data_IF_143493761894
#
_entry.id   IF_143493761894
#
_cell.length_a   1.000
_cell.length_b   1.000
_cell.length_c   1.000
_cell.angle_alpha   90.00
_cell.angle_beta   90.00
_cell.angle_gamma   90.00
#
_symmetry.space_group_name_H-M   'P 1'
#
loop_
_entity.id
_entity.type
_entity.pdbx_description
1 polymer ?
#
# COMPACT_ATOMS: atom_id res chain seq x y z
N UNK A 1 -7.04 -34.64 10.63
CA UNK A 1 -6.04 -34.43 11.23
C UNK A 1 -6.21 -34.07 12.68
N UNK A 2 -6.25 -34.92 13.84
CA UNK A 2 -5.94 -34.37 15.25
C UNK A 2 -4.69 -33.00 15.28
N UNK A 3 -5.01 -32.38 16.14
CA UNK A 3 -3.42 -31.46 16.43
C UNK A 3 -2.38 -32.55 17.08
N UNK A 4 -2.49 -33.53 17.71
CA UNK A 4 -1.53 -34.63 17.68
C UNK A 4 -0.57 -35.02 17.02
N UNK A 5 -1.19 -34.90 15.49
CA UNK A 5 -0.73 -35.25 14.28
C UNK A 5 0.28 -34.63 13.69
N UNK A 6 0.14 -33.34 14.46
CA UNK A 6 1.01 -32.33 13.82
C UNK A 6 2.71 -31.82 14.53
N UNK A 7 2.36 -32.54 15.95
CA UNK A 7 3.85 -33.11 16.94
C UNK A 7 4.25 -34.50 16.62
N UNK A 8 4.00 -35.12 15.74
CA UNK A 8 4.46 -35.97 15.80
C UNK A 8 6.14 -36.28 14.98
N UNK A 9 6.94 -36.13 15.40
CA UNK A 9 8.10 -36.28 14.55
C UNK A 9 8.55 -36.86 13.02
N UNK A 10 7.22 -37.88 12.78
CA UNK A 10 7.23 -38.23 11.57
C UNK A 10 5.87 -37.56 10.60
N UNK A 11 6.10 -36.42 10.00
CA UNK A 11 5.23 -36.39 8.84
C UNK A 11 5.00 -36.82 7.84
N UNK A 12 3.58 -37.64 7.13
CA UNK A 12 3.60 -38.61 6.49
C UNK A 12 3.64 -37.23 4.87
N UNK A 13 3.99 -37.90 3.90
CA UNK A 13 4.14 -36.83 2.84
C UNK A 13 3.08 -36.10 1.95
N UNK A 14 2.05 -36.57 2.00
CA UNK A 14 0.86 -36.71 1.83
C UNK A 14 0.43 -35.29 2.78
N UNK A 15 0.45 -35.43 3.55
CA UNK A 15 0.00 -34.61 5.07
C UNK A 15 0.82 -33.47 4.50
N UNK A 16 2.04 -33.21 4.66
CA UNK A 16 2.96 -32.52 4.12
C UNK A 16 2.51 -31.56 2.76
N UNK A 17 1.98 -32.59 1.62
CA UNK A 17 1.74 -31.50 0.77
C UNK A 17 0.20 -30.80 0.69
N UNK A 18 -0.48 -31.43 1.82
CA UNK A 18 -1.60 -30.50 1.91
C UNK A 18 -1.44 -29.26 2.84
N UNK A 19 -0.44 -28.80 4.01
CA UNK A 19 0.17 -28.36 4.63
C UNK A 19 0.48 -27.29 3.30
N UNK A 20 1.66 -27.55 2.41
CA UNK A 20 2.16 -27.03 1.53
C UNK A 20 1.07 -25.66 0.58
N UNK A 21 0.02 -26.72 0.05
CA UNK A 21 -0.84 -26.24 -0.26
C UNK A 21 -1.68 -25.11 -0.21
N UNK A 22 -1.33 -24.92 1.43
CA UNK A 22 -2.04 -23.51 2.46
C UNK A 22 -0.80 -22.80 2.66
N UNK A 23 0.13 -22.92 2.81
CA UNK A 23 1.36 -21.83 2.94
C UNK A 23 2.35 -21.43 2.02
N UNK A 24 2.07 -22.56 0.99
CA UNK A 24 3.27 -22.03 -0.73
C UNK A 24 4.49 -22.25 -0.30
N UNK A 25 5.31 -22.52 0.51
CA UNK A 25 6.39 -22.99 1.23
C UNK A 25 7.82 -23.53 -0.26
N UNK A 26 6.80 -24.41 -0.45
CA UNK A 26 7.77 -25.96 -1.00
C UNK A 26 7.79 -26.93 -0.19
N UNK A 27 8.05 -28.19 -0.64
CA UNK A 27 8.42 -29.22 0.53
C UNK A 27 9.75 -29.30 0.66
N UNK A 28 10.41 -28.43 0.03
CA UNK A 28 12.06 -28.06 0.77
C UNK A 28 12.37 -27.57 1.77
N UNK A 29 11.38 -26.70 2.47
CA UNK A 29 10.96 -25.89 3.35
C UNK A 29 10.81 -26.67 4.75
N UNK A 30 9.93 -27.57 4.47
CA UNK A 30 9.57 -28.18 5.81
C UNK A 30 10.71 -29.27 5.68
N UNK A 31 11.30 -30.20 4.58
CA UNK A 31 12.34 -31.06 5.43
C UNK A 31 13.92 -30.58 5.46
N UNK A 32 13.97 -28.91 5.75
CA UNK A 32 15.21 -28.72 5.86
C UNK A 32 14.95 -28.88 7.41
N UNK A 33 16.21 -29.74 7.92
CA UNK A 33 16.53 -29.46 9.23
C UNK A 33 16.78 -28.34 10.26
N UNK A 34 17.13 -27.26 9.45
CA UNK A 34 17.50 -26.22 9.95
C UNK A 34 15.97 -25.60 10.69
N UNK A 35 16.03 -25.26 11.51
CA UNK A 35 15.14 -24.70 12.16
C UNK A 35 15.08 -23.15 11.13
N UNK A 36 13.97 -22.79 10.40
CA UNK A 36 14.03 -21.07 10.24
C UNK A 36 14.25 -20.32 11.29
N UNK A 37 15.38 -19.66 11.36
CA UNK A 37 15.68 -18.49 11.77
C UNK A 37 14.39 -17.27 12.18
N UNK A 38 13.85 -17.11 12.74
CA UNK A 38 12.95 -16.07 12.44
C UNK A 38 13.96 -15.14 12.36
N UNK A 39 14.08 -14.49 10.86
CA UNK A 39 14.50 -13.57 10.74
C UNK A 39 13.81 -11.97 11.61
N UNK A 40 14.22 -10.92 11.84
CA UNK A 40 14.35 -9.94 12.52
C UNK A 40 12.93 -8.84 12.35
N UNK A 41 13.69 -9.20 10.67
CA UNK A 41 11.77 -9.13 9.74
C UNK A 41 10.80 -9.55 9.68
N UNK A 42 9.55 -9.19 11.28
CA UNK A 42 8.51 -9.68 11.07
C UNK A 42 8.01 -8.60 9.94
N UNK A 43 6.71 -10.08 9.58
CA UNK A 43 5.88 -9.80 8.22
C UNK A 43 5.22 -7.78 9.28
N UNK A 44 4.75 -6.82 7.64
CA UNK A 44 3.93 -6.13 8.50
C UNK A 44 2.68 -6.23 9.64
N UNK A 45 1.87 -7.45 9.09
CA UNK A 45 1.26 -8.01 10.20
C UNK A 45 1.81 -8.66 11.57
N UNK A 46 2.61 -8.09 11.85
CA UNK A 46 3.29 -8.67 12.76
C UNK A 46 4.16 -7.16 13.77
N UNK A 47 4.42 -6.56 12.71
CA UNK A 47 5.19 -5.03 13.16
C UNK A 47 4.39 -3.98 13.97
N UNK A 48 2.93 -3.82 13.08
CA UNK A 48 1.61 -3.15 14.05
C UNK A 48 0.85 -3.74 14.74
N UNK A 49 0.43 -3.88 15.97
CA UNK A 49 -0.52 -4.49 16.99
C UNK A 49 -1.82 -3.50 16.39
N UNK A 50 -1.94 -2.89 15.60
CA UNK A 50 -3.39 -2.13 15.32
C UNK A 50 -3.69 -2.99 13.79
N UNK A 51 -3.28 -3.59 13.43
CA UNK A 51 -3.72 -3.88 12.38
C UNK A 51 -5.08 -4.29 12.52
N UNK A 52 -6.02 -3.62 11.61
CA UNK A 52 -7.62 -3.61 12.06
C UNK A 52 -7.96 -5.28 11.55
N UNK A 53 -8.90 -6.03 11.94
CA UNK A 53 -9.38 -7.44 12.38
C UNK A 53 -9.98 -7.53 10.73
N UNK A 54 -10.26 -6.26 9.66
CA UNK A 54 -11.12 -6.13 8.82
C UNK A 54 -10.52 -6.59 7.26
N UNK A 55 -9.34 -6.67 7.14
CA UNK A 55 -8.68 -7.11 6.11
C UNK A 55 -9.04 -8.65 5.57
N UNK A 56 -9.90 -8.71 4.64
CA UNK A 56 -9.68 -10.20 4.10
C UNK A 56 -8.93 -10.97 3.70
N UNK A 57 -9.25 -12.10 3.34
CA UNK A 57 -8.42 -13.18 3.03
C UNK A 57 -7.76 -13.34 1.81
N UNK A 58 -8.25 -12.46 1.12
CA UNK A 58 -7.41 -12.08 -0.56
C UNK A 58 -6.49 -10.85 0.07
N UNK A 59 -6.94 -9.90 0.37
CA UNK A 59 -5.69 -8.53 1.19
C UNK A 59 -4.68 -9.07 1.98
N UNK A 60 -4.53 -10.06 2.84
CA UNK A 60 -4.04 -10.54 3.31
C UNK A 60 -3.07 -11.31 2.84
N UNK A 61 -3.32 -12.55 1.83
CA UNK A 61 -2.90 -13.20 0.97
C UNK A 61 -1.92 -12.31 0.14
N UNK A 62 -2.22 -11.05 -0.48
CA UNK A 62 -1.49 -10.18 -1.49
C UNK A 62 -0.88 -9.42 -1.07
N UNK A 63 -0.92 -9.08 0.74
CA UNK A 63 0.28 -8.53 1.14
C UNK A 63 1.40 -9.41 1.46
N UNK A 64 0.91 -11.06 1.73
CA UNK A 64 2.11 -11.91 1.84
C UNK A 64 2.87 -12.09 0.85
N UNK A 65 2.22 -12.23 -0.39
CA UNK A 65 2.82 -12.18 -1.58
C UNK A 65 3.49 -11.16 -2.26
N UNK A 66 3.28 -9.92 -1.90
CA UNK A 66 4.49 -9.05 -2.79
C UNK A 66 5.64 -8.72 -1.11
N UNK A 67 5.21 -9.01 0.23
CA UNK A 67 6.22 -8.61 1.27
C UNK A 67 7.42 -9.73 0.73
N UNK A 68 7.00 -11.64 0.31
CA UNK A 68 7.52 -12.07 -0.36
C UNK A 68 9.07 -11.85 -1.52
N UNK A 69 8.06 -11.16 -2.97
CA UNK A 69 8.46 -10.87 -3.51
C UNK A 69 9.74 -9.25 -3.18
N UNK A 70 9.40 -8.43 -2.17
CA UNK A 70 10.00 -7.58 -2.08
C UNK A 70 11.33 -7.87 -1.44
N UNK A 71 11.57 -9.28 -0.01
CA UNK A 71 12.53 -9.45 0.44
C UNK A 71 13.51 -10.10 -0.46
N UNK A 72 13.02 -11.03 -1.51
CA UNK A 72 13.68 -11.47 -2.62
C UNK A 72 14.14 -10.48 -3.69
N UNK A 73 13.78 -9.60 -3.90
CA UNK A 73 14.34 -8.36 -4.65
C UNK A 73 15.58 -7.68 -3.73
N UNK A 74 15.36 -7.95 -2.42
CA UNK A 74 16.03 -6.87 -1.49
C UNK A 74 17.67 -7.15 -1.41
N UNK A 75 17.14 -8.99 -1.24
CA UNK A 75 17.91 -9.98 -1.19
C UNK A 75 18.83 -9.67 -2.41
N UNK A 76 18.54 -9.97 -4.15
CA UNK A 76 19.09 -10.13 -5.05
C UNK A 76 19.79 -8.46 -4.95
N UNK A 77 19.07 -7.16 -4.91
CA UNK A 77 19.82 -5.80 -4.88
C UNK A 77 21.66 -5.83 -3.84
N UNK A 78 20.90 -7.08 -2.98
CA UNK A 78 22.02 -7.04 -1.90
C UNK A 78 23.30 -7.71 -2.29
N UNK A 79 23.11 -9.13 -3.29
CA UNK A 79 23.99 -9.79 -3.36
C UNK A 79 24.34 -9.28 -5.21
N UNK A 80 23.46 -8.59 -5.84
CA UNK A 80 24.36 -7.45 -6.71
C UNK A 80 25.43 -6.65 -6.30
N UNK A 81 25.18 -5.64 -5.46
CA UNK A 81 26.04 -5.05 -5.13
C UNK A 81 25.26 -3.49 -5.24
N UNK A 82 23.83 -3.62 -5.43
CA UNK A 82 23.18 -2.53 -6.05
C UNK A 82 22.49 -1.73 -4.89
N UNK A 83 22.59 -0.78 -4.50
CA UNK A 83 22.45 -0.09 -3.44
C UNK A 83 21.65 1.11 -3.86
N UNK A 84 19.96 0.51 -3.54
CA UNK A 84 19.32 1.49 -3.81
C UNK A 84 18.80 2.68 -3.09
N UNK A 85 19.53 3.66 -3.34
CA UNK A 85 19.53 5.06 -2.33
C UNK A 85 18.28 6.15 -2.16
N UNK A 86 17.43 6.52 -1.38
CA UNK A 86 16.47 6.86 -1.37
C UNK A 86 17.13 8.15 -1.96
N UNK A 87 15.79 8.41 -2.83
CA UNK A 87 16.00 9.92 -3.52
C UNK A 87 15.52 11.35 -3.66
N UNK A 88 14.04 10.87 -2.54
CA UNK A 88 13.15 11.50 -1.87
C UNK A 88 13.03 11.67 -0.24
N UNK A 89 12.67 12.95 0.09
CA UNK A 89 13.17 13.11 1.45
C UNK A 89 12.15 11.95 2.65
N UNK A 90 12.88 11.65 3.80
CA UNK A 90 11.95 11.20 4.83
C UNK A 90 11.22 12.71 5.85
N UNK A 91 10.10 12.39 5.78
CA UNK A 91 9.33 13.47 6.29
C UNK A 91 9.14 12.55 7.89
N UNK A 92 8.70 14.03 8.49
CA UNK A 92 7.82 13.45 9.89
C UNK A 92 6.31 13.96 9.78
N UNK A 93 5.21 13.05 10.36
CA UNK A 93 4.05 14.06 10.55
C UNK A 93 3.54 14.72 11.11
N UNK A 94 4.83 15.55 11.89
CA UNK A 94 4.50 17.04 12.08
C UNK A 94 5.04 18.05 10.89
N UNK A 95 5.43 17.88 10.09
CA UNK A 95 5.57 18.58 8.69
C UNK A 95 4.13 18.96 8.11
N UNK A 96 3.61 20.15 7.43
CA UNK A 96 2.86 20.28 6.81
C UNK A 96 2.48 18.92 5.29
N UNK A 97 1.44 18.68 5.28
CA UNK A 97 1.31 17.68 4.61
C UNK A 97 1.28 18.12 3.11
N UNK A 98 0.67 19.75 3.43
CA UNK A 98 0.63 20.57 2.04
C UNK A 98 1.87 21.40 1.06
N UNK A 99 2.52 21.62 2.16
CA UNK A 99 4.35 22.21 1.83
C UNK A 99 5.18 21.24 1.20
N UNK A 100 4.90 19.49 2.20
CA UNK A 100 5.69 18.82 1.46
C UNK A 100 4.98 17.88 0.31
N UNK A 101 3.78 18.12 -0.41
CA UNK A 101 3.33 17.93 -1.25
C UNK A 101 3.98 18.39 -2.64
N UNK A 102 3.79 20.11 -2.05
CA UNK A 102 4.00 21.34 -3.49
C UNK A 102 5.81 21.19 -3.45
N UNK A 103 6.55 20.84 -2.54
CA UNK A 103 8.17 20.69 -2.64
C UNK A 103 8.40 19.62 -3.51
N UNK A 104 7.90 18.72 -3.67
CA UNK A 104 8.18 17.16 -4.45
C UNK A 104 7.57 17.22 -5.70
N UNK A 105 6.23 17.93 -6.03
CA UNK A 105 5.44 17.60 -7.16
C UNK A 105 5.64 17.58 -8.44
N UNK A 106 7.00 18.45 -9.00
CA UNK A 106 7.12 18.93 -10.16
C UNK A 106 8.48 17.44 -10.24
N UNK A 107 8.70 16.99 -8.95
CA UNK A 107 9.74 15.79 -9.11
C UNK A 107 9.15 14.46 -9.13
N UNK A 108 7.98 14.20 -9.24
CA UNK A 108 6.85 13.13 -8.75
C UNK A 108 6.23 12.94 -9.87
N UNK A 109 5.43 13.66 -10.34
CA UNK A 109 4.31 14.00 -11.53
C UNK A 109 5.20 14.02 -12.64
N UNK A 110 4.73 13.54 -13.80
CA UNK A 110 4.75 13.44 -14.73
C UNK A 110 4.66 15.01 -15.40
N UNK A 111 4.54 15.43 -16.61
CA UNK A 111 4.19 16.26 -17.25
C UNK A 111 2.78 16.31 -17.21
N UNK A 112 1.61 17.13 -17.51
CA UNK A 112 0.26 16.93 -17.37
C UNK A 112 0.12 16.10 -19.12
N UNK A 113 -0.83 15.33 -18.79
CA UNK A 113 -1.87 14.80 -20.21
C UNK A 113 -3.15 14.33 -20.18
N UNK A 114 -3.59 14.71 -21.06
CA UNK A 114 -5.28 14.31 -21.02
C UNK A 114 -6.05 13.10 -20.61
N UNK A 115 -5.05 12.25 -21.09
CA UNK A 115 -4.86 10.30 -20.43
C UNK A 115 -4.55 10.15 -19.21
N UNK A 116 -5.26 10.29 -18.58
CA UNK A 116 -5.42 9.76 -16.91
C UNK A 116 -4.70 8.57 -16.89
N UNK A 117 -4.38 7.11 -17.97
CA UNK A 117 -3.89 6.12 -18.00
C UNK A 117 -2.45 6.46 -18.41
N UNK A 118 -1.93 7.10 -18.92
CA UNK A 118 -0.14 7.88 -19.70
C UNK A 118 -0.15 8.80 -18.31
N UNK A 119 -1.23 9.57 -17.63
CA UNK A 119 -0.74 10.26 -16.78
C UNK A 119 0.12 9.21 -15.68
N UNK A 120 -0.94 8.14 -14.99
CA UNK A 120 -0.56 6.98 -14.21
C UNK A 120 0.89 6.74 -14.51
N UNK A 121 0.54 5.99 -16.08
CA UNK A 121 2.33 5.64 -16.48
C UNK A 121 3.66 6.40 -16.07
N UNK A 122 3.07 7.50 -16.47
CA UNK A 122 3.99 8.53 -16.27
C UNK A 122 4.57 9.04 -15.13
N UNK A 123 3.34 8.94 -14.09
CA UNK A 123 3.87 9.06 -12.61
C UNK A 123 4.40 7.77 -11.93
N UNK A 124 4.26 6.24 -12.51
CA UNK A 124 4.93 5.27 -12.24
C UNK A 124 6.35 5.49 -12.22
N UNK A 125 6.87 5.50 -13.68
CA UNK A 125 7.94 5.99 -14.07
C UNK A 125 8.72 6.77 -13.32
N UNK A 126 8.25 7.95 -13.20
CA UNK A 126 8.98 9.17 -12.41
C UNK A 126 9.43 8.33 -10.79
N UNK A 127 8.33 7.71 -10.11
CA UNK A 127 8.95 6.83 -9.31
C UNK A 127 9.97 6.08 -9.31
N UNK A 128 9.61 5.19 -10.18
CA UNK A 128 10.87 4.20 -10.86
C UNK A 128 12.09 5.19 -11.10
N UNK A 129 12.44 5.84 -11.78
CA UNK A 129 13.89 7.24 -11.58
C UNK A 129 14.14 7.47 -10.45
N UNK A 130 12.73 7.75 -9.28
CA UNK A 130 13.49 8.09 -7.96
C UNK A 130 13.47 6.81 -7.10
N UNK A 131 14.07 5.82 -7.34
CA UNK A 131 14.30 4.33 -6.51
C UNK A 131 12.70 4.06 -5.94
N UNK A 132 11.62 4.34 -6.06
CA UNK A 132 10.27 3.86 -5.46
C UNK A 132 10.20 2.62 -6.81
N UNK A 133 9.87 1.82 -6.28
CA UNK A 133 9.27 0.32 -6.73
C UNK A 133 7.72 0.61 -6.88
N UNK A 134 7.21 0.77 -8.00
CA UNK A 134 5.51 -0.10 -7.83
C UNK A 134 5.32 -0.88 -8.77
N UNK A 135 4.62 -1.80 -7.68
CA UNK A 135 3.89 -3.47 -8.17
C UNK A 135 2.83 -3.21 -8.88
N UNK A 136 1.82 -3.47 -9.07
CA UNK A 136 0.95 -3.72 -9.60
C UNK A 136 0.16 -5.07 -9.56
N UNK A 137 -1.25 -5.15 -9.28
CA UNK A 137 -1.96 -6.32 -9.29
C UNK A 137 -3.65 -6.03 -9.55
N UNK A 138 -3.90 -7.15 -10.27
CA UNK A 138 -5.38 -6.90 -10.96
C UNK A 138 -6.12 -8.15 -9.99
N UNK A 139 -7.02 -8.14 -9.36
CA UNK A 139 -7.98 -9.13 -8.84
C UNK A 139 -8.49 -9.83 -9.36
N UNK A 140 -8.46 -11.34 -9.29
CA UNK A 140 -8.92 -12.49 -10.12
C UNK A 140 -10.42 -12.31 -9.97
N UNK A 141 -11.30 -12.84 -10.85
CA UNK A 141 -12.87 -12.69 -11.21
C UNK A 141 -13.67 -13.11 -10.25
N UNK A 142 -13.08 -14.48 -9.67
CA UNK A 142 -13.66 -14.96 -8.54
C UNK A 142 -13.85 -13.58 -6.94
N UNK A 143 -14.85 -13.08 -7.02
CA UNK A 143 -15.64 -12.25 -6.25
C UNK A 143 -14.74 -13.26 -4.27
N UNK A 144 -14.97 -14.32 -4.10
CA UNK A 144 -14.31 -14.34 -2.83
C UNK A 144 -13.13 -14.70 -2.58
N UNK A 145 -12.00 -14.38 -3.65
CA UNK A 145 -10.97 -14.19 -3.29
C UNK A 145 -10.53 -12.21 -3.76
N UNK A 146 -11.61 -11.71 -3.37
CA UNK A 146 -11.51 -10.40 -3.96
C UNK A 146 -10.91 -9.06 -2.56
N UNK A 147 -9.57 -9.23 -2.86
CA UNK A 147 -9.04 -7.89 -1.46
C UNK A 147 -9.49 -6.54 -1.06
N UNK A 148 -9.81 -6.50 -0.27
CA UNK A 148 -10.55 -5.24 0.11
C UNK A 148 -9.64 -4.31 0.59
N UNK A 149 -8.59 -4.18 -0.11
CA UNK A 149 -7.20 -3.05 -0.49
C UNK A 149 -6.87 -2.37 -1.41
N UNK A 150 -6.61 -1.26 -1.91
CA UNK A 150 -6.49 -0.59 -3.32
C UNK A 150 -5.02 -0.24 -3.30
N UNK A 151 -4.11 -0.11 -2.19
CA UNK A 151 -2.54 -0.43 -2.08
C UNK A 151 -2.19 -0.38 -0.67
N UNK A 152 -0.89 -0.29 -0.78
CA UNK A 152 0.06 -0.48 0.09
C UNK A 152 1.31 -0.27 -0.10
N UNK A 153 2.11 0.42 1.11
CA UNK A 153 3.55 0.10 0.83
C UNK A 153 4.78 -0.65 2.10
N UNK A 154 5.14 -1.26 1.04
CA UNK A 154 6.47 -1.58 2.03
C UNK A 154 7.73 -1.34 1.89
N UNK A 155 8.66 -1.50 3.29
CA UNK A 155 9.98 -0.91 3.52
C UNK A 155 10.53 -1.57 2.82
N UNK A 156 11.57 -1.32 2.18
CA UNK A 156 12.10 0.13 2.22
C UNK A 156 11.36 1.70 1.43
N UNK A 157 11.43 0.76 -0.12
CA UNK A 157 11.09 1.50 -0.94
C UNK A 157 10.18 0.59 -2.26
N UNK A 158 8.59 -0.27 -1.36
CA UNK A 158 8.06 -0.35 -2.55
C UNK A 158 6.78 -0.19 -1.99
N UNK A 159 6.11 0.30 -3.21
CA UNK A 159 4.48 0.31 -3.56
C UNK A 159 3.61 -0.90 -3.87
N UNK A 160 2.46 -0.79 -3.63
CA UNK A 160 1.75 -2.20 -4.55
C UNK A 160 1.07 -1.54 -4.71
N UNK A 161 0.39 -1.69 -5.69
CA UNK A 161 -0.80 -0.67 -6.47
C UNK A 161 -1.94 -1.50 -6.94
N UNK A 162 -3.19 -1.85 -6.74
CA UNK A 162 -4.34 -2.34 -7.23
C UNK A 162 -4.76 -1.56 -8.63
N UNK A 163 -4.73 -2.47 -9.60
CA UNK A 163 -5.14 -2.32 -11.13
C UNK A 163 -6.33 -2.12 -10.88
N UNK A 164 -7.46 -0.80 -11.15
CA UNK A 164 -9.05 -1.33 -11.49
C UNK A 164 -9.64 -1.23 -12.92
N UNK A 165 -8.59 -0.68 -13.74
CA UNK A 165 -8.88 -0.36 -15.27
C UNK A 165 -10.27 0.93 -15.21
N UNK A 166 -10.74 0.73 -14.77
CA UNK A 166 -12.23 1.71 -14.64
C UNK A 166 -11.88 2.78 -13.86
N UNK A 167 -11.53 3.25 -13.49
CA UNK A 167 -10.90 3.88 -12.25
C UNK A 167 -9.42 4.60 -12.29
N UNK A 168 -8.79 5.00 -13.08
CA UNK A 168 -7.66 5.85 -13.17
C UNK A 168 -7.23 7.15 -11.50
N UNK A 169 -8.31 7.47 -11.81
CA UNK A 169 -8.50 8.72 -10.72
C UNK A 169 -8.47 8.04 -9.63
N UNK A 170 -8.72 7.34 -9.46
CA UNK A 170 -9.37 6.55 -7.86
C UNK A 170 -7.15 5.56 -7.82
N UNK A 171 -7.49 5.10 -8.60
CA UNK A 171 -5.60 4.74 -8.76
C UNK A 171 -4.72 5.54 -8.62
N UNK A 172 -4.53 6.91 -9.14
CA UNK A 172 -4.03 7.92 -8.81
C UNK A 172 -3.54 8.28 -7.67
N UNK A 173 -4.75 8.69 -7.11
CA UNK A 173 -4.93 8.82 -5.94
C UNK A 173 -4.62 7.70 -4.47
N UNK A 174 -4.56 6.24 -5.06
CA UNK A 174 -4.23 5.23 -3.99
C UNK A 174 -2.45 5.67 -4.11
N UNK A 175 -1.91 5.82 -5.43
CA UNK A 175 -0.59 6.11 -5.17
C UNK A 175 0.16 7.23 -4.59
N UNK A 176 -0.43 8.37 -5.02
CA UNK A 176 -0.11 8.97 -3.97
C UNK A 176 -0.65 9.28 -2.80
N UNK A 177 -1.27 8.58 -2.09
CA UNK A 177 -1.23 7.79 -0.68
C UNK A 177 -0.40 7.26 -0.58
N UNK A 178 -0.57 6.32 -1.16
CA UNK A 178 1.02 5.34 -0.58
C UNK A 178 1.85 6.34 -0.60
N UNK A 179 2.66 6.89 -1.48
CA UNK A 179 4.10 7.47 -1.69
C UNK A 179 3.54 8.62 -0.79
N UNK A 180 2.76 9.33 0.22
CA UNK A 180 2.63 9.47 1.35
C UNK A 180 3.30 8.80 2.51
N UNK A 181 2.42 7.30 2.51
CA UNK A 181 3.49 6.22 3.30
C UNK A 181 5.08 6.39 3.32
N UNK A 182 5.80 6.16 2.19
CA UNK A 182 7.20 5.78 1.62
C UNK A 182 7.85 7.48 2.69
N UNK A 183 6.90 8.47 2.28
CA UNK A 183 7.89 9.70 2.73
C UNK A 183 7.82 9.56 4.09
N UNK A 184 7.20 9.25 5.08
CA UNK A 184 6.69 9.22 6.51
C UNK A 184 7.58 7.74 6.44
N UNK A 185 7.89 6.63 5.39
CA UNK A 185 8.20 6.00 6.47
C UNK A 185 7.99 4.94 7.40
N UNK A 186 6.35 4.74 7.16
CA UNK A 186 5.62 4.17 8.06
C UNK A 186 4.56 3.12 6.84
N UNK A 187 4.58 1.58 7.65
CA UNK A 187 3.76 1.16 6.33
C UNK A 187 2.38 1.10 7.52
N UNK A 188 1.27 1.06 6.81
CA UNK A 188 -0.21 1.10 7.39
C UNK A 188 -0.83 0.68 5.93
N UNK A 189 -1.78 -0.19 6.35
CA UNK A 189 -2.87 -0.56 5.36
C UNK A 189 -4.14 -0.87 5.89
N UNK A 190 -4.87 0.44 5.02
CA UNK A 190 -6.16 0.46 5.37
C UNK A 190 -7.22 -0.52 4.75
N UNK A 191 -8.36 -0.99 5.36
CA UNK A 191 -9.57 -1.23 4.06
C UNK A 191 -10.29 -0.36 4.06
N UNK A 192 -10.19 0.04 2.64
CA UNK A 192 -11.07 1.64 2.49
C UNK A 192 -11.52 1.40 1.34
N UNK A 193 -12.59 1.69 0.95
CA UNK A 193 -13.61 1.97 0.04
C UNK A 193 -13.41 3.70 0.47
N UNK A 194 -12.05 4.13 -0.04
CA UNK A 194 -11.49 5.36 -0.17
C UNK A 194 -12.32 6.39 -0.33
N UNK A 195 -13.39 6.35 -0.81
CA UNK A 195 -14.68 7.38 -1.93
C UNK A 195 -15.63 7.30 -0.71
N UNK A 196 -15.62 5.95 0.17
CA UNK A 196 -16.66 6.66 1.25
C UNK A 196 -15.80 7.96 2.14
N UNK A 197 -16.53 8.86 2.13
CA UNK A 197 -16.28 9.76 3.38
C UNK A 197 -16.68 8.70 4.72
N UNK A 198 -15.56 8.54 5.45
CA UNK A 198 -15.84 7.87 6.74
C UNK A 198 -16.85 8.98 7.94
N UNK A 199 -18.05 8.21 8.08
CA UNK A 199 -18.80 8.91 8.85
C UNK A 199 -18.49 9.95 10.35
N UNK A 200 -17.13 9.77 10.42
CA UNK A 200 -16.44 10.39 11.33
C UNK A 200 -14.88 10.64 10.82
N UNK A 201 -14.46 11.91 10.36
CA UNK A 201 -12.71 11.83 10.48
C UNK A 201 -11.80 11.95 11.74
N UNK A 202 -12.86 11.79 12.91
CA UNK A 202 -12.40 11.35 14.07
C UNK A 202 -11.24 9.48 14.18
N UNK A 203 -12.14 8.91 13.49
CA UNK A 203 -11.36 7.13 13.68
C UNK A 203 -10.17 7.67 12.60
N UNK A 204 -9.82 7.90 11.82
CA UNK A 204 -8.57 7.95 10.97
C UNK A 204 -7.54 8.52 11.90
N UNK A 205 -6.39 8.00 11.91
CA UNK A 205 -5.16 8.02 12.25
C UNK A 205 -4.19 9.22 11.74
N UNK A 206 -3.89 9.62 12.77
CA UNK A 206 -2.97 11.02 12.13
C UNK A 206 -1.81 10.82 11.08
N UNK A 207 -1.05 9.52 10.53
CA UNK A 207 -0.73 9.01 9.52
C UNK A 207 -1.71 9.16 8.09
N UNK A 208 -2.90 8.29 8.71
CA UNK A 208 -3.64 8.54 6.99
C UNK A 208 -4.26 9.66 6.89
N UNK A 209 -4.53 10.69 7.54
CA UNK A 209 -5.12 11.72 7.48
C UNK A 209 -4.05 12.75 6.88
N UNK A 210 -2.92 12.15 7.38
CA UNK A 210 -1.59 13.17 6.87
C UNK A 210 -1.66 13.00 4.67
N UNK A 211 -1.16 11.31 4.78
CA UNK A 211 -1.45 10.60 3.37
C UNK A 211 -2.67 11.34 2.70
N UNK A 212 -3.74 11.43 3.26
CA UNK A 212 -4.46 11.64 2.45
C UNK A 212 -4.89 13.18 1.83
N UNK A 213 -4.28 14.35 2.81
CA UNK A 213 -3.93 15.44 2.82
C UNK A 213 -2.67 15.56 1.64
N UNK A 214 -1.80 15.07 1.83
CA UNK A 214 -0.79 14.59 1.26
C UNK A 214 -1.08 14.56 -0.52
N UNK A 215 -1.81 13.73 -0.33
CA UNK A 215 -2.06 13.04 -1.66
C UNK A 215 -3.17 13.65 -2.65
N UNK A 216 -4.25 14.42 -1.77
CA UNK A 216 -5.39 15.31 -2.23
C UNK A 216 -3.96 17.04 -2.94
N UNK A 217 -3.68 17.53 -2.05
CA UNK A 217 -2.66 18.80 -2.32
C UNK A 217 -1.78 18.59 -3.77
N UNK A 218 -0.40 17.30 -3.63
CA UNK A 218 0.44 16.62 -4.67
C UNK A 218 -0.11 16.74 -6.01
N UNK A 219 -1.83 16.14 -6.03
CA UNK A 219 -2.60 15.95 -7.41
C UNK A 219 -3.51 17.17 -8.07
N UNK A 220 -3.64 17.95 -6.72
CA UNK A 220 -4.80 19.03 -7.29
C UNK A 220 -3.63 20.29 -7.75
N UNK A 221 -2.26 20.25 -7.02
CA UNK A 221 -1.45 21.38 -7.04
C UNK A 221 -1.77 22.29 -5.92
N UNK A 222 -1.16 23.61 -6.28
CA UNK A 222 -1.07 25.16 -5.43
C UNK A 222 -2.63 25.46 -6.18
N UNK A 223 -2.54 26.32 -7.42
CA UNK A 223 -3.63 26.50 -8.25
C UNK A 223 -4.91 26.42 -7.88
N UNK A 224 -4.96 25.06 -7.92
CA UNK A 224 -6.52 24.39 -7.41
C UNK A 224 -6.71 24.70 -6.22
N UNK A 225 -5.56 24.11 -5.55
CA UNK A 225 -5.58 24.39 -3.59
C UNK A 225 -6.28 25.82 -3.72
N UNK A 226 -5.86 26.70 -3.65
CA UNK A 226 -6.07 27.90 -3.42
C UNK A 226 -7.56 28.41 -3.97
N UNK A 227 -8.16 28.16 -5.02
CA UNK A 227 -9.46 27.97 -5.13
C UNK A 227 -10.37 27.27 -4.77
N UNK A 228 -10.42 26.11 -3.68
CA UNK A 228 -10.68 25.09 -2.82
C UNK A 228 -10.96 26.14 -1.56
N UNK A 229 -10.13 27.12 -1.27
CA UNK A 229 -10.19 27.74 0.02
C UNK A 229 -10.84 29.14 0.05
N UNK A 230 -11.34 29.91 -1.23
CA UNK A 230 -12.39 30.82 -1.93
C UNK A 230 -13.92 30.13 -2.08
N UNK A 231 -14.03 28.96 -2.03
CA UNK A 231 -15.33 28.33 -2.21
C UNK A 231 -16.02 28.11 -0.61
N UNK A 232 -17.02 29.11 -0.59
CA UNK A 232 -17.19 29.17 0.91
C UNK A 232 -17.96 27.88 1.25
N UNK A 233 -17.53 27.22 2.70
CA UNK A 233 -18.56 26.04 3.55
C UNK A 233 -19.63 26.16 3.03
N UNK A 234 -20.05 25.87 2.01
CA UNK A 234 -21.76 25.00 1.99
C UNK A 234 -21.88 24.92 4.06
N UNK A 235 -22.34 25.85 4.18
CA UNK A 235 -22.94 25.76 6.05
C UNK A 235 -24.42 24.77 5.36
N UNK A 236 -24.23 23.91 6.25
CA UNK A 236 -25.45 22.14 6.37
C UNK A 236 -26.47 23.10 6.87
N UNK A 237 -26.98 24.59 7.61
CA UNK A 237 -28.11 24.74 8.29
C UNK A 237 -29.16 25.20 6.77
N UNK A 238 -28.75 25.49 5.43
CA UNK A 238 -29.42 25.95 4.70
C UNK A 238 -30.57 24.96 4.16
N UNK A 239 -31.65 25.39 5.23
CA UNK A 239 -33.12 24.53 5.02
C UNK A 239 -33.68 24.82 3.42
N UNK A 240 -33.35 24.12 2.15
CA UNK A 240 -34.25 24.29 1.33
C UNK A 240 -35.89 23.89 1.68
N UNK A 241 -36.05 25.55 1.85
CA UNK A 241 -37.85 25.56 2.12
C UNK A 241 -38.30 25.07 0.55
N UNK A 242 -39.16 24.02 1.24
CA UNK A 242 -40.12 23.89 -0.18
C UNK A 242 -40.94 25.18 -0.91
N UNK A 243 -40.91 25.65 -1.72
CA UNK A 243 -42.02 25.95 -2.96
C UNK A 243 -42.23 24.99 -3.82
#
# INVERSE_FOLDING_TARGET
>A
LSWEDIYKNEIDLSYLKRIDKVFKRGLFYYADPVVPQRKSSSSVFFRKEHFSSDLNYGAKQRVREFEDINTRLLAISTLSDIKLQRKLPKCKESMSPIDVAFSIRDKVLPAFVENKRDYLKGFINKLGDLNVIVFEFVDQYNKKHKANIDGFFLLPNAIVLKRRQDSFSRELFTLAHELGHYLLGEEEIEEVDMMTIPSSFDQMSATERWCNQFAYYLLLGKEYAELLYEIPTFDSNNDYGHE
#
